data_IF_474065070838
#
_entry.id   IF_474065070838
#
_cell.length_a   1.000
_cell.length_b   1.000
_cell.length_c   1.000
_cell.angle_alpha   90.00
_cell.angle_beta   90.00
_cell.angle_gamma   90.00
#
_symmetry.space_group_name_H-M   'P 1'
#
loop_
_entity.id
_entity.type
_entity.pdbx_description
1 polymer ?
#
# COMPACT_ATOMS: atom_id res chain seq x y z
N UNK A 1 6.72 -0.10 -15.01
CA UNK A 1 8.25 0.05 -14.20
C UNK A 1 9.36 -0.66 -14.74
N UNK A 2 10.32 -0.09 -14.41
CA UNK A 2 11.73 -1.12 -14.80
C UNK A 2 12.25 -1.79 -13.63
N UNK A 3 12.61 -3.34 -13.27
CA UNK A 3 13.19 -3.33 -11.97
C UNK A 3 13.88 -2.44 -11.13
N UNK A 4 15.38 -1.85 -11.82
CA UNK A 4 15.82 -0.86 -11.08
C UNK A 4 14.97 0.25 -10.59
N UNK A 5 14.58 0.69 -11.50
CA UNK A 5 13.43 1.74 -10.75
C UNK A 5 12.92 1.43 -9.26
N UNK A 6 12.32 0.27 -9.23
CA UNK A 6 11.32 -0.47 -8.42
C UNK A 6 12.11 -0.69 -7.08
N UNK A 7 13.36 -1.11 -7.50
CA UNK A 7 14.64 -1.12 -6.67
C UNK A 7 15.25 0.03 -5.55
N UNK A 8 15.29 0.96 -6.39
CA UNK A 8 15.60 2.50 -5.81
C UNK A 8 14.70 2.67 -5.33
N UNK A 9 13.49 2.73 -5.64
CA UNK A 9 12.03 3.30 -4.21
C UNK A 9 12.12 2.64 -3.05
N UNK A 10 12.04 1.53 -3.63
CA UNK A 10 12.01 0.30 -2.48
C UNK A 10 12.71 0.69 -1.02
N UNK A 11 14.34 0.78 -1.86
CA UNK A 11 15.45 0.98 -1.19
C UNK A 11 15.24 2.70 -0.31
N UNK A 12 14.27 3.87 -1.00
CA UNK A 12 14.58 5.10 -0.27
C UNK A 12 13.24 4.87 0.22
N UNK A 13 12.50 4.07 0.27
CA UNK A 13 11.03 4.20 0.95
C UNK A 13 11.96 3.02 2.01
N UNK A 14 12.34 2.77 2.36
CA UNK A 14 12.46 1.48 3.38
C UNK A 14 11.90 0.64 3.53
N UNK A 15 11.66 -0.24 2.33
CA UNK A 15 10.62 -1.36 2.14
C UNK A 15 10.88 -2.66 1.16
N UNK A 16 10.35 -3.40 1.56
CA UNK A 16 11.01 -4.49 0.17
C UNK A 16 9.66 -4.17 -1.06
N UNK A 17 10.23 -4.65 -2.34
CA UNK A 17 9.13 -4.92 -3.37
C UNK A 17 8.47 -6.28 -3.60
N UNK A 18 7.30 -5.98 -4.09
CA UNK A 18 6.42 -7.01 -4.03
C UNK A 18 7.04 -8.34 -5.30
N UNK A 19 7.38 -9.71 -4.78
CA UNK A 19 7.31 -10.61 -5.68
C UNK A 19 6.13 -11.31 -6.00
N UNK A 20 6.23 -12.05 -7.22
CA UNK A 20 5.02 -12.75 -7.68
C UNK A 20 5.46 -14.14 -7.27
N UNK A 21 5.10 -14.51 -5.83
CA UNK A 21 4.99 -15.57 -5.63
C UNK A 21 3.86 -16.43 -6.25
N UNK A 22 4.14 -17.51 -6.35
CA UNK A 22 3.09 -18.12 -7.20
C UNK A 22 2.63 -19.48 -6.02
N UNK A 23 2.32 -19.00 -5.09
CA UNK A 23 1.30 -19.83 -3.99
C UNK A 23 0.25 -20.32 -4.05
N UNK A 24 -0.29 -21.68 -3.82
CA UNK A 24 -1.27 -22.47 -4.28
C UNK A 24 -2.33 -21.52 -4.37
N UNK A 25 -2.53 -20.71 -3.63
CA UNK A 25 -4.03 -19.82 -3.57
C UNK A 25 -4.00 -17.91 -3.79
N UNK A 26 -4.83 -17.38 -4.40
CA UNK A 26 -4.86 -15.93 -4.34
C UNK A 26 -4.58 -15.57 -2.78
N UNK A 27 -5.42 -16.33 -2.36
CA UNK A 27 -5.77 -15.48 -0.33
C UNK A 27 -4.01 -15.67 0.29
N UNK A 28 -3.53 -16.76 0.19
CA UNK A 28 -1.85 -16.79 0.59
C UNK A 28 -1.06 -15.82 -0.29
N UNK A 29 -1.33 -15.77 -1.01
CA UNK A 29 -0.12 -14.55 -1.99
C UNK A 29 -0.56 -13.20 -1.69
N UNK A 30 -1.84 -13.15 -1.56
CA UNK A 30 -2.32 -11.97 -0.74
C UNK A 30 -1.41 -11.54 0.39
N UNK A 31 -1.75 -12.67 1.45
CA UNK A 31 -1.29 -12.62 2.53
C UNK A 31 0.18 -12.99 2.58
N UNK A 32 0.88 -13.25 2.15
CA UNK A 32 2.63 -13.18 2.11
C UNK A 32 3.31 -11.90 1.49
N UNK A 33 2.54 -11.02 0.53
CA UNK A 33 2.88 -9.75 0.03
C UNK A 33 2.25 -8.62 0.95
N UNK A 34 1.17 -8.61 1.79
CA UNK A 34 1.05 -7.70 2.22
C UNK A 34 0.62 -7.88 4.08
N UNK A 35 0.68 -8.94 4.31
CA UNK A 35 0.70 -9.22 6.22
C UNK A 35 2.06 -8.53 6.53
N UNK A 36 2.05 -7.66 7.89
CA UNK A 36 3.15 -6.58 7.78
C UNK A 36 2.68 -5.30 7.41
N UNK A 37 2.18 -4.95 6.61
CA UNK A 37 2.23 -3.97 5.41
C UNK A 37 0.96 -3.14 6.37
N UNK A 38 -0.22 -3.73 5.75
CA UNK A 38 -1.96 -3.49 5.89
C UNK A 38 -2.38 -4.72 6.34
N UNK A 39 -3.40 -4.52 7.10
CA UNK A 39 -4.05 -5.29 7.75
C UNK A 39 -5.19 -5.87 6.76
N UNK A 40 -5.62 -5.49 5.37
CA UNK A 40 -6.52 -5.69 4.37
C UNK A 40 -6.49 -6.84 4.15
N UNK A 41 -5.43 -7.79 4.26
CA UNK A 41 -5.53 -9.60 3.52
C UNK A 41 -5.90 -10.06 5.11
N UNK A 42 -5.68 -9.48 6.40
CA UNK A 42 -5.78 -10.05 7.44
C UNK A 42 -7.37 -11.09 7.66
N UNK A 43 -7.30 -12.45 8.26
CA UNK A 43 -8.77 -13.16 8.01
C UNK A 43 -9.70 -12.59 8.56
N UNK A 44 -9.16 -11.92 9.97
CA UNK A 44 -10.60 -11.25 10.47
C UNK A 44 -11.14 -10.05 9.76
N UNK A 45 -10.55 -8.75 9.18
CA UNK A 45 -10.80 -8.19 8.35
C UNK A 45 -11.36 -8.60 6.97
N UNK A 46 -10.84 -9.42 6.23
CA UNK A 46 -11.81 -10.50 5.19
C UNK A 46 -13.65 -11.17 5.71
N UNK A 47 -13.46 -11.87 7.09
CA UNK A 47 -14.55 -12.20 7.29
C UNK A 47 -15.22 -11.29 7.63
N UNK A 48 -14.64 -9.82 8.46
CA UNK A 48 -15.83 -8.83 8.79
C UNK A 48 -16.77 -8.26 7.48
N UNK A 49 -15.87 -8.17 6.58
CA UNK A 49 -16.12 -7.34 5.38
C UNK A 49 -16.47 -8.69 4.06
N UNK A 50 -17.17 -9.59 4.74
CA UNK A 50 -17.43 -10.76 3.91
C UNK A 50 -17.05 -10.93 2.50
N UNK A 51 -15.64 -10.54 2.58
CA UNK A 51 -15.05 -10.47 1.60
C UNK A 51 -14.00 -11.74 1.14
N UNK A 52 -13.63 -12.28 -0.16
CA UNK A 52 -12.87 -12.88 -0.55
C UNK A 52 -11.88 -12.54 -1.43
N UNK A 53 -10.59 -13.09 -1.32
CA UNK A 53 -9.86 -12.51 -2.41
C UNK A 53 -9.62 -14.08 -3.55
N UNK A 54 -10.25 -13.71 -5.33
CA UNK A 54 -10.18 -14.94 -6.09
C UNK A 54 -9.01 -14.04 -6.74
N UNK A 55 -8.11 -13.58 -7.13
CA UNK A 55 -6.91 -13.41 -7.45
C UNK A 55 -6.16 -12.62 -6.81
N UNK A 56 -4.30 -12.62 -6.89
CA UNK A 56 -3.25 -11.71 -6.19
C UNK A 56 -2.43 -11.92 -7.20
N UNK A 57 -1.57 -10.76 -7.47
CA UNK A 57 -0.45 -10.32 -8.64
C UNK A 57 0.29 -9.12 -8.10
N UNK A 58 1.59 -9.59 -8.30
CA UNK A 58 2.57 -8.26 -8.08
C UNK A 58 2.35 -7.58 -9.48
N UNK A 59 2.37 -5.84 -9.61
CA UNK A 59 2.25 -5.30 -10.95
C UNK A 59 3.29 -4.51 -11.16
N UNK A 60 3.99 -4.12 -12.36
CA UNK A 60 4.88 -3.19 -12.68
C UNK A 60 6.06 -3.19 -12.16
N UNK A 61 6.61 -4.89 -12.41
CA UNK A 61 7.92 -4.61 -12.29
C UNK A 61 7.99 -5.10 -10.54
N UNK A 62 6.77 -5.31 -9.33
CA UNK A 62 6.90 -5.70 -7.85
C UNK A 62 6.42 -4.03 -7.48
N UNK A 63 5.95 -2.89 -7.89
CA UNK A 63 5.63 -1.57 -7.36
C UNK A 63 4.48 -1.84 -6.92
N UNK A 64 3.70 -2.35 -7.53
CA UNK A 64 2.43 -2.77 -6.58
C UNK A 64 1.76 -4.08 -6.53
N UNK A 65 0.90 -4.27 -5.82
CA UNK A 65 0.32 -5.14 -5.37
C UNK A 65 -1.27 -5.27 -5.73
N UNK A 66 -1.24 -5.96 -6.91
CA UNK A 66 -3.06 -6.24 -7.19
C UNK A 66 -3.65 -7.35 -6.92
N UNK A 67 -4.66 -7.06 -6.01
CA UNK A 67 -5.69 -7.91 -5.69
C UNK A 67 -7.48 -8.00 -6.06
N UNK A 68 -8.10 -9.10 -6.49
CA UNK A 68 -9.19 -9.23 -6.91
C UNK A 68 -9.96 -9.27 -5.82
N UNK A 69 -10.99 -8.75 -5.38
CA UNK A 69 -11.62 -9.74 -4.88
C UNK A 69 -13.52 -9.75 -4.79
N UNK A 70 -14.22 -10.40 -4.44
CA UNK A 70 -15.68 -10.62 -4.06
C UNK A 70 -15.97 -10.25 -2.58
N UNK A 71 -16.63 -8.69 -2.53
CA UNK A 71 -17.34 -8.41 -1.65
C UNK A 71 -18.63 -8.01 -1.14
N UNK A 72 -19.06 -7.87 -0.49
CA UNK A 72 -20.41 -7.78 -0.03
C UNK A 72 -21.03 -6.36 -0.72
N UNK A 73 -22.19 -6.02 -1.35
CA UNK A 73 -22.58 -4.78 -1.38
C UNK A 73 -24.22 -3.86 -0.48
N UNK A 74 -24.00 -5.13 0.55
CA UNK A 74 -25.32 -4.43 1.26
C UNK A 74 -25.03 -5.38 2.83
N UNK A 75 -25.62 -4.52 3.60
CA UNK A 75 -25.12 -4.94 5.42
C UNK A 75 -25.49 -6.51 5.37
N UNK A 76 -26.83 -6.76 4.32
CA UNK A 76 -27.22 -8.37 4.83
C UNK A 76 -26.30 -9.69 3.85
N UNK A 77 -24.91 -9.33 3.50
CA UNK A 77 -25.01 -9.83 2.72
C UNK A 77 -26.03 -10.60 1.60
N UNK A 78 -26.72 -9.82 0.79
CA UNK A 78 -27.69 -10.64 0.00
C UNK A 78 -26.87 -10.66 -1.46
N UNK A 79 -26.42 -9.30 -1.77
CA UNK A 79 -25.77 -9.41 -2.87
C UNK A 79 -24.24 -9.14 -2.79
N UNK A 80 -23.57 -9.70 -3.90
CA UNK A 80 -21.57 -9.25 -4.21
C UNK A 80 -22.03 -8.38 -5.39
N UNK A 81 -20.54 -8.02 -5.38
CA UNK A 81 -19.77 -7.66 -6.53
C UNK A 81 -18.29 -7.86 -6.51
N UNK A 82 -17.71 -7.33 -7.56
CA UNK A 82 -16.45 -7.78 -7.76
C UNK A 82 -15.59 -6.31 -7.52
N UNK A 83 -14.49 -6.67 -7.49
CA UNK A 83 -13.20 -5.09 -7.24
C UNK A 83 -12.32 -5.53 -7.36
N UNK A 84 -11.52 -4.61 -7.99
CA UNK A 84 -9.63 -4.73 -7.97
C UNK A 84 -9.93 -3.42 -6.74
N UNK A 85 -8.31 -4.39 -5.89
CA UNK A 85 -7.55 -3.50 -5.12
C UNK A 85 -6.00 -3.02 -5.78
N UNK A 86 -5.34 -2.04 -5.65
CA UNK A 86 -4.38 -2.09 -5.73
C UNK A 86 -3.53 -1.38 -4.83
N UNK A 87 -2.31 -1.99 -4.31
CA UNK A 87 -1.52 -1.78 -3.04
C UNK A 87 -0.39 -0.69 -3.68
N UNK A 88 0.33 -0.02 -3.05
CA UNK A 88 1.91 0.60 -3.48
C UNK A 88 2.66 -0.23 -2.46
N UNK A 89 3.85 0.22 -2.50
CA UNK A 89 4.26 -0.62 -1.76
C UNK A 89 4.76 -0.24 0.09
N UNK A 90 3.99 0.37 0.27
CA UNK A 90 4.10 1.36 1.42
C UNK A 90 2.41 0.56 2.47
N UNK A 91 1.55 -0.44 1.24
CA UNK A 91 0.42 -0.60 1.93
C UNK A 91 -1.06 0.13 1.61
N UNK A 92 -0.27 1.29 1.24
CA UNK A 92 -1.21 2.17 0.94
C UNK A 92 -2.24 1.54 -0.54
N UNK A 93 -3.79 1.84 -0.22
CA UNK A 93 -4.64 1.77 -1.94
C UNK A 93 -4.59 2.40 -2.20
N UNK A 94 -4.23 2.27 -3.85
CA UNK A 94 -3.97 3.45 -4.44
C UNK A 94 -5.51 4.10 -5.55
N UNK A 95 -5.75 2.32 -5.68
CA UNK A 95 -7.19 2.20 -6.63
C UNK A 95 -7.99 1.30 -5.48
N UNK A 96 -9.28 1.55 -5.53
CA UNK A 96 -10.13 0.77 -4.42
C UNK A 96 -12.08 1.58 -4.84
N UNK A 97 -12.43 0.49 -5.70
CA UNK A 97 -13.73 0.91 -6.16
C UNK A 97 -15.06 1.17 -4.50
N UNK A 98 -15.45 2.23 -4.95
CA UNK A 98 -16.50 1.82 -3.83
C UNK A 98 -17.61 0.94 -3.67
N UNK A 99 -18.91 0.80 -2.67
CA UNK A 99 -19.68 -0.27 -2.89
C UNK A 99 -20.66 -0.50 -4.14
N UNK A 100 -20.72 0.75 -4.40
CA UNK A 100 -21.71 1.33 -5.55
C UNK A 100 -20.88 0.71 -6.70
N UNK A 101 -19.43 1.04 -7.13
CA UNK A 101 -18.80 0.77 -8.15
C UNK A 101 -18.51 -0.63 -8.59
N UNK A 102 -19.10 -1.36 -7.86
CA UNK A 102 -18.35 -3.44 -7.79
C UNK A 102 -19.23 -4.06 -9.08
N UNK A 103 -18.66 -4.40 -9.66
CA UNK A 103 -18.95 -5.20 -11.36
C UNK A 103 -19.40 -6.60 -10.77
N UNK A 104 -20.06 -6.87 -11.25
CA UNK A 104 -21.01 -8.50 -11.72
C UNK A 104 -20.08 -9.75 -11.30
N UNK A 105 -18.81 -9.56 -11.96
CA UNK A 105 -17.94 -10.27 -12.34
C UNK A 105 -16.19 -10.01 -12.23
N UNK A 106 -16.01 -10.82 -12.60
CA UNK A 106 -14.12 -10.61 -12.19
C UNK A 106 -13.89 -10.15 -13.08
N UNK A 107 -13.94 -10.17 -14.48
CA UNK A 107 -13.63 -10.06 -15.64
C UNK A 107 -13.76 -8.37 -16.03
N UNK A 108 -15.17 -7.74 -15.67
CA UNK A 108 -15.46 -6.93 -15.72
C UNK A 108 -14.43 -5.83 -14.85
N UNK A 109 -14.09 -6.29 -13.44
CA UNK A 109 -13.37 -5.25 -12.40
C UNK A 109 -12.15 -5.52 -12.81
N UNK A 110 -11.62 -6.62 -13.64
CA UNK A 110 -10.02 -6.94 -14.12
C UNK A 110 -9.80 -5.26 -15.32
N UNK A 111 -11.14 -5.27 -16.28
CA UNK A 111 -10.98 -4.74 -17.17
C UNK A 111 -10.96 -3.35 -16.83
N UNK A 112 -11.63 -2.82 -15.95
CA UNK A 112 -12.36 -1.48 -15.31
C UNK A 112 -10.84 -1.15 -14.82
N UNK A 113 -10.52 -2.05 -14.06
CA UNK A 113 -8.85 -1.55 -13.16
C UNK A 113 -7.55 -1.30 -14.56
N UNK A 114 -7.64 -2.60 -15.63
CA UNK A 114 -6.62 -1.84 -16.49
C UNK A 114 -6.85 -0.41 -17.46
N UNK A 115 -8.36 -0.17 -17.97
CA UNK A 115 -8.48 1.19 -18.09
C UNK A 115 -8.17 2.33 -17.30
N UNK A 116 -8.25 1.73 -16.14
CA UNK A 116 -7.80 3.08 -14.99
C UNK A 116 -6.51 3.26 -14.94
N UNK A 117 -5.82 1.74 -14.78
CA UNK A 117 -4.24 1.42 -14.79
C UNK A 117 -3.22 2.42 -15.90
N UNK A 118 -3.72 1.94 -16.81
CA UNK A 118 -3.18 2.64 -18.10
C UNK A 118 -3.41 4.03 -17.99
N UNK A 119 -3.99 4.37 -17.61
CA UNK A 119 -4.12 6.08 -17.40
C UNK A 119 -3.20 6.43 -16.12
N UNK A 120 -3.08 5.80 -15.36
CA UNK A 120 -2.38 6.06 -13.70
C UNK A 120 -0.70 6.71 -14.03
N UNK A 121 -0.34 7.24 -13.71
CA UNK A 121 1.08 7.59 -13.59
C UNK A 121 1.77 7.12 -12.17
N UNK A 122 2.36 5.88 -12.67
CA UNK A 122 3.16 4.90 -11.63
C UNK A 122 4.47 6.16 -11.12
N UNK A 123 4.54 6.54 -11.70
CA UNK A 123 6.24 7.39 -11.41
C UNK A 123 5.88 8.59 -10.54
N UNK A 124 4.66 9.58 -11.17
CA UNK A 124 4.52 10.37 -10.45
C UNK A 124 3.62 10.01 -9.08
N UNK A 125 3.10 9.52 -8.90
CA UNK A 125 2.62 8.52 -7.34
C UNK A 125 3.65 7.93 -6.43
N UNK A 126 5.07 7.66 -7.08
CA UNK A 126 6.08 7.78 -6.23
C UNK A 126 6.96 8.70 -6.07
N UNK A 127 6.83 9.72 -6.99
CA UNK A 127 7.65 10.64 -6.92
C UNK A 127 7.26 11.62 -5.21
N UNK A 128 5.41 11.91 -5.36
CA UNK A 128 5.10 12.38 -4.77
C UNK A 128 5.26 11.78 -3.84
N UNK A 129 5.33 10.32 -3.09
CA UNK A 129 5.72 9.58 -1.67
C UNK A 129 6.88 9.94 -1.02
N UNK A 130 7.99 10.08 -2.25
CA UNK A 130 9.38 10.31 -1.74
C UNK A 130 9.36 11.82 -1.07
N UNK A 131 8.78 12.60 -1.80
CA UNK A 131 8.88 14.12 -1.93
C UNK A 131 8.62 14.34 -0.26
N UNK A 132 6.82 13.42 -0.16
CA UNK A 132 6.46 13.36 1.24
C UNK A 132 7.55 13.15 2.77
N UNK A 133 8.11 11.96 2.15
CA UNK A 133 8.87 11.37 3.03
C UNK A 133 10.17 12.44 3.12
N UNK A 134 10.77 13.20 2.55
CA UNK A 134 12.32 14.20 2.44
C UNK A 134 11.63 15.28 3.47
N UNK A 135 10.14 15.34 2.81
CA UNK A 135 9.84 16.66 4.09
C UNK A 135 9.31 16.29 5.55
N UNK A 136 8.77 15.14 5.61
CA UNK A 136 8.78 14.74 6.87
C UNK A 136 10.26 14.40 7.56
N UNK A 137 11.03 13.54 6.86
CA UNK A 137 12.51 13.67 7.33
C UNK A 137 13.59 15.30 7.27
N UNK A 138 13.29 16.47 7.21
CA UNK A 138 13.80 17.48 7.05
C UNK A 138 13.08 18.24 8.47
N UNK A 139 11.65 17.67 8.59
CA UNK A 139 11.01 18.16 9.90
C UNK A 139 11.60 17.36 11.16
N UNK A 140 11.89 16.23 11.29
CA UNK A 140 12.48 15.37 12.03
C UNK A 140 13.87 16.06 12.36
N UNK A 141 14.78 16.25 11.42
CA UNK A 141 16.31 17.09 11.73
C UNK A 141 15.94 18.24 12.04
N UNK A 142 15.33 19.05 12.26
CA UNK A 142 14.91 20.28 12.88
C UNK A 142 14.87 19.78 14.34
N UNK A 143 13.56 19.41 14.42
CA UNK A 143 12.99 18.77 15.68
C UNK A 143 13.91 18.08 16.50
N UNK A 144 15.16 17.25 15.92
CA UNK A 144 16.50 16.82 16.94
C UNK A 144 17.33 17.90 16.71
N UNK A 145 17.86 18.73 16.31
CA UNK A 145 18.74 19.89 16.23
C UNK A 145 18.26 20.84 17.61
N UNK A 146 17.40 21.09 17.23
CA UNK A 146 16.07 21.93 18.67
C UNK A 146 16.47 20.74 19.82
N UNK A 147 16.14 19.59 19.86
CA UNK A 147 16.21 19.00 21.32
C UNK A 147 17.80 19.08 21.49
N UNK A 148 18.77 18.72 20.80
CA UNK A 148 20.37 18.85 20.93
C UNK A 148 20.37 20.30 21.80
N UNK A 149 20.23 21.55 20.72
CA UNK A 149 20.55 22.81 21.65
C UNK A 149 19.68 22.96 23.07
N UNK A 150 18.47 22.46 23.39
CA UNK A 150 18.24 22.42 25.12
C UNK A 150 19.04 21.67 25.71
N UNK A 151 19.80 20.28 25.05
CA UNK A 151 20.21 19.49 26.10
C UNK A 151 21.58 19.98 26.37
N UNK A 152 22.52 20.96 25.14
CA UNK A 152 23.44 21.60 25.64
C UNK A 152 23.45 22.37 26.45
N UNK A 153 22.28 23.56 26.40
CA UNK A 153 22.08 24.50 27.33
C UNK A 153 21.84 23.70 28.87
N UNK A 154 21.03 22.95 28.98
CA UNK A 154 20.80 22.60 30.17
C UNK A 154 22.57 21.75 30.95
N UNK A 155 23.51 21.48 30.15
CA UNK A 155 24.56 21.28 30.86
C UNK A 155 25.15 21.88 31.27
N UNK A 156 25.89 23.15 30.15
CA UNK A 156 26.15 24.54 30.84
C UNK A 156 25.41 25.14 31.70
N UNK A 157 24.38 25.23 32.37
CA UNK A 157 23.35 25.42 33.78
C UNK A 157 24.29 24.76 34.70
N UNK A 158 24.69 23.45 34.59
CA UNK A 158 24.73 22.87 35.39
C UNK A 158 26.58 22.78 35.73
N UNK A 159 27.41 23.41 35.24
CA UNK A 159 28.61 23.79 35.37
C UNK A 159 29.17 25.10 36.07
N UNK A 160 27.91 26.06 36.24
CA UNK A 160 28.21 26.90 37.13
C UNK A 160 27.74 26.77 38.38
N UNK A 161 28.98 26.88 39.17
CA UNK A 161 29.15 27.21 40.73
C UNK A 161 27.75 27.32 41.78
#
# INVERSE_FOLDING_TARGET
>A
MSSSIVKTIAAALDVSFFRDARLSTPVRNAQDALTGITHYCDADTLRYHHSRIVGAVAVSGGAFFKIIETCSQDYDNTRRGYRVVLFDLTGTAVYRPDLEELTRTKEQADKAFWEWFNQFDELAHYRNKLNRKADKLARQITELNDAELIIAAEQEGRVSP
#
